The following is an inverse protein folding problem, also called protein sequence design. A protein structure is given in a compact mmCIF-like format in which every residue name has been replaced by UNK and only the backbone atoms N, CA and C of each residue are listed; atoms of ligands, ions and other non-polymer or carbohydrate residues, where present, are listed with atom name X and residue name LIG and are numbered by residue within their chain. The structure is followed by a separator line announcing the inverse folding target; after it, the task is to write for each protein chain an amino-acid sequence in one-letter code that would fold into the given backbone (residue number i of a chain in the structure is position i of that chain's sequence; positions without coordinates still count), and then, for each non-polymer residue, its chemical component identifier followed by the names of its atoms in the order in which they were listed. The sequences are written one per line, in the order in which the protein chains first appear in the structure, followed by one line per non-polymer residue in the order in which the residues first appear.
data_IF_270228679916
#
_entry.id   IF_270228679916
#
_cell.length_a   1.000
_cell.length_b   1.000
_cell.length_c   1.000
_cell.angle_alpha   90.00
_cell.angle_beta   90.00
_cell.angle_gamma   90.00
#
_symmetry.space_group_name_H-M   'P 1'
#
loop_
_entity.id
_entity.type
_entity.pdbx_description
1 polymer ?
#
# COMPACT_ATOMS: atom_id res chain seq x y z
N UNK A 1 11.85 28.09 -4.34
CA UNK A 1 12.42 27.05 -3.64
C UNK A 1 12.44 25.93 -4.79
N UNK A 2 13.81 25.12 -5.18
CA UNK A 2 13.16 23.84 -5.76
C UNK A 2 12.81 22.67 -4.32
N UNK A 3 11.45 22.12 -4.94
CA UNK A 3 11.19 21.15 -4.17
C UNK A 3 11.43 20.15 -4.50
N UNK A 4 11.73 19.81 -3.36
CA UNK A 4 12.86 18.24 -2.78
C UNK A 4 12.58 16.99 -3.07
N UNK A 5 13.11 16.65 -4.51
CA UNK A 5 12.77 15.31 -5.01
C UNK A 5 12.96 14.50 -3.94
N UNK A 6 11.54 13.67 -3.73
CA UNK A 6 11.82 12.28 -3.61
C UNK A 6 12.75 11.17 -3.92
N UNK A 7 14.21 10.27 -3.30
CA UNK A 7 14.63 9.01 -4.14
C UNK A 7 13.46 8.45 -4.22
N UNK A 8 13.51 7.46 -5.75
CA UNK A 8 12.49 6.36 -6.04
C UNK A 8 12.53 5.72 -4.94
N UNK A 9 13.88 5.07 -4.87
CA UNK A 9 13.64 3.66 -3.76
C UNK A 9 13.69 4.04 -2.66
N UNK A 10 13.78 4.93 -2.08
CA UNK A 10 13.10 4.77 -0.52
C UNK A 10 11.57 5.20 -0.77
N UNK A 11 10.85 5.17 -2.04
CA UNK A 11 9.51 5.54 -2.35
C UNK A 11 9.14 3.98 -2.52
N UNK A 12 10.20 3.05 -3.09
CA UNK A 12 9.77 1.73 -3.06
C UNK A 12 9.59 1.09 -1.99
N UNK A 13 10.92 0.87 -1.30
CA UNK A 13 10.92 0.73 0.16
C UNK A 13 9.97 0.60 1.14
N UNK A 14 9.41 1.99 0.83
CA UNK A 14 8.25 2.70 2.17
C UNK A 14 6.86 1.61 1.56
N UNK A 15 7.06 1.80 0.48
CA UNK A 15 5.86 1.06 -0.28
C UNK A 15 5.13 -0.28 -0.15
N UNK A 16 7.19 -1.21 -0.34
CA UNK A 16 6.79 -2.37 0.25
C UNK A 16 6.40 -3.35 1.81
N UNK A 17 7.15 -2.16 2.74
CA UNK A 17 6.87 -1.94 3.98
C UNK A 17 5.38 -1.86 4.25
N UNK A 18 4.83 -1.09 3.70
CA UNK A 18 3.52 -0.42 3.58
C UNK A 18 2.56 -2.01 3.30
N UNK A 19 2.62 -2.37 2.26
CA UNK A 19 2.51 -3.57 1.66
C UNK A 19 2.18 -4.98 2.80
N UNK A 20 3.72 -4.99 3.25
CA UNK A 20 3.74 -5.80 4.48
C UNK A 20 3.03 -6.02 5.39
N UNK A 21 3.07 -4.53 6.25
CA UNK A 21 2.42 -4.08 7.01
C UNK A 21 0.94 -4.53 7.00
N UNK A 22 0.48 -4.05 5.86
CA UNK A 22 -0.88 -4.68 5.38
C UNK A 22 -1.11 -6.12 5.52
N UNK A 23 -0.40 -7.02 4.96
CA UNK A 23 -0.55 -8.40 4.65
C UNK A 23 -0.46 -9.00 6.19
N UNK A 24 -0.12 -8.48 7.24
CA UNK A 24 0.30 -8.60 8.44
C UNK A 24 -0.57 -8.36 9.56
N UNK A 25 -1.57 -7.30 9.06
CA UNK A 25 -2.60 -6.75 9.78
C UNK A 25 -3.34 -7.60 10.57
N UNK A 26 -3.57 -7.29 11.87
CA UNK A 26 -3.97 -8.97 13.13
C UNK A 26 -5.30 -8.97 13.11
N UNK A 27 -5.98 -7.99 12.18
CA UNK A 27 -7.48 -8.15 13.12
C UNK A 27 -8.24 -7.48 11.69
N UNK A 28 -9.63 -8.04 11.22
CA UNK A 28 -10.07 -7.16 10.27
C UNK A 28 -10.12 -6.07 10.38
N UNK A 29 -10.16 -5.18 10.81
CA UNK A 29 -10.44 -3.66 11.61
C UNK A 29 -8.75 -2.50 10.66
N UNK A 30 -7.82 -3.72 10.92
CA UNK A 30 -6.77 -3.16 11.18
C UNK A 30 -6.59 -3.52 9.81
N UNK A 31 -6.59 -4.64 8.98
CA UNK A 31 -6.62 -4.67 7.76
C UNK A 31 -7.38 -3.85 6.48
N UNK A 32 -8.52 -3.21 6.74
CA UNK A 32 -9.71 -2.31 6.23
C UNK A 32 -8.42 -0.81 6.80
N UNK A 33 -7.78 -0.57 7.57
CA UNK A 33 -7.34 0.80 7.87
C UNK A 33 -6.26 1.36 7.26
N UNK A 34 -5.09 -0.02 7.14
CA UNK A 34 -4.29 -0.26 6.20
C UNK A 34 -3.97 -0.28 5.31
N UNK A 35 -4.87 -0.99 4.71
CA UNK A 35 -5.69 -0.97 3.08
C UNK A 35 -6.33 0.34 2.75
N UNK A 36 -6.67 1.04 3.46
CA UNK A 36 -7.31 2.97 3.01
C UNK A 36 -6.26 3.83 2.94
N UNK A 37 -5.47 3.25 4.25
CA UNK A 37 -3.98 4.36 3.91
C UNK A 37 -3.08 4.17 3.24
N UNK A 38 -2.72 3.04 2.64
CA UNK A 38 -2.27 2.30 1.49
C UNK A 38 -2.99 3.04 0.62
N UNK A 39 -3.87 2.87 -0.11
CA UNK A 39 -4.55 3.46 -0.88
C UNK A 39 -4.29 5.10 -1.40
N UNK A 40 -4.48 5.43 -0.05
CA UNK A 40 -4.58 7.16 0.39
C UNK A 40 -2.83 7.49 -0.21
N UNK A 41 -1.85 7.26 0.16
CA UNK A 41 -0.60 7.05 -0.42
C UNK A 41 0.04 6.93 -2.13
N UNK A 42 -0.50 6.12 -2.43
CA UNK A 42 -0.72 6.11 -3.98
C UNK A 42 -1.13 6.77 -4.64
N UNK A 43 -2.19 7.59 -4.10
CA UNK A 43 -3.06 8.29 -4.56
C UNK A 43 -2.29 9.71 -4.28
N UNK A 44 -1.32 9.95 -3.66
CA UNK A 44 -0.95 11.17 -3.51
C UNK A 44 0.67 11.33 -4.06
N UNK A 45 1.27 10.01 -4.63
CA UNK A 45 2.02 10.19 -5.46
C UNK A 45 1.45 10.01 -6.94
N UNK A 46 0.89 9.77 -7.21
CA UNK A 46 -0.21 9.81 -8.01
C UNK A 46 -0.28 11.43 -8.89
N UNK A 47 -1.17 12.05 -7.41
CA UNK A 47 -1.42 13.26 -7.43
C UNK A 47 -0.26 14.28 -7.72
N UNK A 48 0.77 14.38 -6.51
CA UNK A 48 2.38 14.77 -6.68
C UNK A 48 2.82 14.27 -7.90
N UNK A 49 2.40 13.79 -9.39
CA UNK A 49 2.84 13.44 -10.46
C UNK A 49 4.71 12.60 -9.97
N UNK A 50 4.34 12.20 -9.28
CA UNK A 50 5.85 11.38 -8.53
C UNK A 50 5.75 9.63 -9.73
N UNK A 51 4.24 9.59 -9.96
CA UNK A 51 4.14 8.27 -10.62
C UNK A 51 3.06 8.59 -11.74
N UNK A 52 3.32 7.48 -12.99
CA UNK A 52 2.10 7.93 -13.38
C UNK A 52 1.03 6.95 -13.61
N UNK A 53 -0.11 6.46 -14.11
CA UNK A 53 -1.00 6.06 -14.29
C UNK A 53 -0.87 4.45 -14.58
N UNK A 54 0.02 4.00 -15.33
CA UNK A 54 0.19 2.51 -15.64
C UNK A 54 1.05 2.18 -14.11
N UNK A 55 2.09 2.99 -13.22
CA UNK A 55 2.58 2.31 -12.36
C UNK A 55 1.56 2.66 -11.08
N UNK A 56 0.76 3.74 -10.80
CA UNK A 56 -0.60 3.84 -10.14
C UNK A 56 -1.33 2.14 -10.28
N UNK A 57 -1.91 1.75 -11.24
CA UNK A 57 -2.62 0.83 -11.56
C UNK A 57 -1.93 -0.49 -11.44
N UNK A 58 -1.03 -0.83 -11.18
CA UNK A 58 0.45 -1.78 -10.56
C UNK A 58 0.64 -1.60 -9.17
N UNK A 59 0.48 -0.66 -8.19
CA UNK A 59 0.43 -0.20 -6.50
C UNK A 59 -0.98 -0.96 -6.63
N UNK A 60 -1.73 -0.48 -6.78
CA UNK A 60 -3.12 -0.94 -6.96
C UNK A 60 -3.15 -2.33 -6.85
N UNK A 61 -2.94 -2.99 -7.90
CA UNK A 61 -2.84 -4.31 -8.21
C UNK A 61 -2.45 -4.80 -6.87
N UNK A 62 -1.06 -4.82 -6.76
CA UNK A 62 -0.41 -4.81 -4.94
C UNK A 62 -1.03 -4.89 -4.05
N UNK A 63 -1.74 -3.85 -3.60
CA UNK A 63 -2.40 -3.18 -2.45
C UNK A 63 -3.53 -4.40 -2.46
N UNK A 64 -4.42 -4.69 -3.62
CA UNK A 64 -5.22 -5.38 -3.52
C UNK A 64 -4.62 -6.76 -3.18
N UNK A 65 -3.52 -7.12 -3.40
CA UNK A 65 -3.34 -9.21 -3.42
C UNK A 65 -2.55 -8.76 -1.78
N UNK A 66 -2.30 -7.94 -1.28
CA UNK A 66 -1.94 -7.59 0.02
C UNK A 66 -3.14 -7.71 1.05
N UNK A 67 -4.18 -7.26 0.86
CA UNK A 67 -5.47 -7.35 1.36
C UNK A 67 -5.76 -8.28 1.33
N UNK A 68 -5.66 -9.16 0.47
CA UNK A 68 -6.75 -10.52 0.26
C UNK A 68 -5.64 -11.27 1.13
N UNK A 69 -4.18 -11.64 0.95
CA UNK A 69 -3.86 -11.97 1.88
C UNK A 69 -4.04 -12.25 3.25
N UNK A 70 -3.93 -11.07 3.81
CA UNK A 70 -4.64 -10.78 5.36
C UNK A 70 -5.49 -10.98 5.30
N UNK A 71 -6.72 -11.12 4.67
CA UNK A 71 -7.75 -11.56 4.59
C UNK A 71 -8.33 -13.04 4.89
N UNK A 72 -7.37 -13.36 4.13
CA UNK A 72 -7.86 -15.32 4.17
C UNK A 72 -6.94 -16.08 5.57
N UNK A 73 -5.77 -15.18 5.60
CA UNK A 73 -4.79 -15.46 7.42
C UNK A 73 -5.49 -14.92 8.36
N UNK A 74 -6.48 -14.18 8.32
CA UNK A 74 -7.15 -13.61 9.51
C UNK A 74 -8.65 -14.45 9.60
N UNK A 75 -9.02 -14.94 8.46
CA UNK A 75 -10.42 -15.79 8.83
C UNK A 75 -9.72 -17.44 9.01
N UNK A 76 -8.42 -18.16 8.79
CA UNK A 76 -7.84 -18.88 8.79
C UNK A 76 -7.58 -18.94 10.48
N UNK A 77 -7.13 -18.18 11.42
CA UNK A 77 -6.96 -17.86 12.70
C UNK A 77 -7.96 -18.24 13.41
N UNK A 78 -9.24 -17.32 12.89
CA UNK A 78 -10.88 -17.37 13.43
C UNK A 78 -11.75 -18.93 13.35
N UNK A 79 -11.24 -19.71 12.35
CA UNK A 79 -11.85 -20.90 12.23
C UNK A 79 -11.14 -21.91 13.46
#
# INVERSE_FOLDING_TARGET
MPTPQLPMIALQEAWDEELQELAQAPNPEQAYYRSGRAAGMISALLLAELIDLPTFDALEVRRLQARDSAVQRIKAAQA
#
